data_IF_030777602398
#
_entry.id   IF_030777602398
#
_cell.length_a   1.000
_cell.length_b   1.000
_cell.length_c   1.000
_cell.angle_alpha   90.00
_cell.angle_beta   90.00
_cell.angle_gamma   90.00
#
_symmetry.space_group_name_H-M   'P 1'
#
loop_
_entity.id
_entity.type
_entity.pdbx_description
1 polymer ?
#
# COMPACT_ATOMS: atom_id res chain seq x y z
N UNK A 1 19.74 -12.05 -0.28
CA UNK A 1 18.46 -11.54 -0.63
C UNK A 1 18.21 -12.21 -1.95
N UNK A 2 16.67 -12.54 -1.40
CA UNK A 2 15.61 -13.33 -2.62
C UNK A 2 16.02 -12.17 -4.05
N UNK A 3 16.06 -13.14 -5.07
CA UNK A 3 15.27 -12.72 -6.59
C UNK A 3 13.87 -13.03 -7.13
N UNK A 4 13.73 -14.09 -6.78
CA UNK A 4 11.97 -14.51 -6.58
C UNK A 4 10.98 -13.16 -6.79
N UNK A 5 10.20 -13.16 -7.61
CA UNK A 5 9.71 -12.23 -7.57
C UNK A 5 7.86 -12.86 -7.78
N UNK A 6 6.93 -12.47 -7.42
CA UNK A 6 5.44 -12.29 -7.78
C UNK A 6 5.25 -11.25 -8.29
N UNK A 7 3.93 -11.15 -9.31
CA UNK A 7 3.48 -10.07 -10.05
C UNK A 7 2.27 -9.77 -9.59
N UNK A 8 1.80 -8.40 -9.45
CA UNK A 8 1.11 -7.85 -8.39
C UNK A 8 -0.05 -7.31 -8.96
N UNK A 9 -1.40 -7.61 -9.71
CA UNK A 9 -1.99 -6.48 -10.33
C UNK A 9 -2.52 -5.44 -9.39
N UNK A 10 -2.25 -4.08 -9.59
CA UNK A 10 -2.34 -3.01 -8.62
C UNK A 10 -2.28 -1.75 -9.53
N UNK A 11 -3.54 -0.77 -8.92
CA UNK A 11 -3.69 0.56 -9.99
C UNK A 11 -2.82 1.25 -10.02
N UNK A 12 -2.95 1.71 -10.88
CA UNK A 12 -1.13 2.60 -11.05
C UNK A 12 -0.61 3.75 -10.17
N UNK A 13 -1.68 4.23 -9.74
CA UNK A 13 -1.68 5.55 -8.86
C UNK A 13 -0.51 4.63 -7.44
N UNK A 14 -1.46 3.02 -7.29
CA UNK A 14 -0.36 2.84 -6.44
C UNK A 14 0.98 1.72 -6.56
N UNK A 15 1.11 1.57 -7.87
CA UNK A 15 1.91 0.93 -8.12
C UNK A 15 3.35 2.12 -8.26
N UNK A 16 2.76 3.17 -8.58
CA UNK A 16 3.78 4.15 -8.38
C UNK A 16 3.89 5.04 -7.66
N UNK A 17 3.34 4.85 -6.70
CA UNK A 17 4.04 5.16 -5.40
C UNK A 17 4.66 3.79 -4.39
N UNK A 18 4.79 2.70 -4.50
CA UNK A 18 4.74 1.28 -4.16
C UNK A 18 6.35 1.78 -4.74
N UNK A 19 6.62 2.21 -5.79
CA UNK A 19 7.92 1.66 -6.54
C UNK A 19 9.01 2.82 -6.49
N UNK A 20 8.45 4.19 -5.91
CA UNK A 20 8.69 5.31 -5.82
C UNK A 20 9.61 5.39 -4.54
N UNK A 21 8.92 4.40 -3.73
CA UNK A 21 9.24 4.17 -2.39
C UNK A 21 10.22 3.09 -2.12
N UNK A 22 10.18 1.70 -2.65
CA UNK A 22 10.58 0.55 -2.18
C UNK A 22 11.39 0.11 -3.72
N UNK A 23 11.21 0.98 -4.77
CA UNK A 23 12.25 0.63 -6.03
C UNK A 23 11.51 -0.27 -6.76
N UNK A 24 11.82 -1.16 -7.88
CA UNK A 24 11.56 -1.73 -8.86
C UNK A 24 12.09 -2.91 -9.00
N UNK A 25 12.23 -4.27 -9.15
CA UNK A 25 10.82 -4.67 -8.20
C UNK A 25 11.01 -4.14 -6.88
N UNK A 26 9.50 -4.21 -6.18
CA UNK A 26 9.22 -3.76 -4.63
C UNK A 26 9.97 -4.89 -4.06
N UNK A 27 10.68 -4.44 -2.78
CA UNK A 27 11.34 -5.09 -2.04
C UNK A 27 10.14 -4.45 -0.42
N UNK A 28 9.82 -5.38 0.34
CA UNK A 28 9.39 -4.47 1.29
C UNK A 28 10.56 -5.34 2.43
N UNK A 29 10.23 -4.17 3.35
CA UNK A 29 11.42 -4.57 4.53
C UNK A 29 11.13 -5.42 5.13
N UNK A 30 12.01 -6.33 6.11
CA UNK A 30 12.27 -7.49 6.68
C UNK A 30 11.42 -7.13 7.71
N UNK A 31 10.71 -8.23 8.47
CA UNK A 31 9.31 -8.17 9.49
C UNK A 31 8.24 -7.00 9.44
N UNK A 32 8.29 -6.50 7.84
CA UNK A 32 6.66 -5.76 7.79
C UNK A 32 5.55 -6.90 7.47
N UNK A 33 4.48 -6.33 7.38
CA UNK A 33 3.41 -6.97 7.33
C UNK A 33 3.44 -7.44 5.95
N UNK A 34 3.10 -6.76 5.29
CA UNK A 34 3.47 -7.56 3.39
C UNK A 34 3.82 -8.44 3.39
N UNK A 35 5.43 -8.49 4.02
CA UNK A 35 6.16 -9.45 3.93
C UNK A 35 6.03 -10.83 4.56
N UNK A 36 4.72 -10.57 5.54
CA UNK A 36 4.32 -11.74 6.56
C UNK A 36 3.26 -12.22 5.44
N UNK A 37 2.69 -11.69 5.02
CA UNK A 37 1.18 -12.01 4.21
C UNK A 37 1.87 -12.59 3.21
N UNK A 38 2.77 -12.69 2.45
CA UNK A 38 3.86 -12.85 1.05
C UNK A 38 3.71 -14.31 1.95
N UNK A 39 4.70 -14.39 2.84
CA UNK A 39 5.42 -16.16 3.72
C UNK A 39 4.04 -16.68 3.60
N UNK A 40 2.86 -16.14 4.09
CA UNK A 40 1.81 -17.08 4.80
C UNK A 40 1.04 -17.43 3.63
N UNK A 41 0.92 -16.87 1.97
CA UNK A 41 0.30 -17.52 0.80
C UNK A 41 1.07 -18.07 -0.48
N UNK A 42 2.65 -17.41 -0.26
CA UNK A 42 3.21 -18.19 -1.14
C UNK A 42 3.47 -19.98 -0.73
N UNK A 43 3.83 -20.32 -1.72
CA UNK A 43 3.68 -22.15 -2.22
C UNK A 43 4.15 -22.70 -3.15
N UNK A 44 4.80 -24.09 -3.43
CA UNK A 44 5.16 -24.82 -4.03
C UNK A 44 4.42 -24.66 -5.28
N UNK A 45 4.91 -24.43 -6.51
CA UNK A 45 4.28 -24.43 -7.90
C UNK A 45 3.48 -26.20 -8.14
N UNK A 46 2.13 -25.89 -8.45
CA UNK A 46 1.46 -27.14 -8.48
C UNK A 46 1.99 -28.04 -9.83
N UNK A 47 1.61 -29.01 -9.16
CA UNK A 47 2.17 -29.96 -10.76
C UNK A 47 1.38 -29.56 -11.97
N UNK A 48 1.75 -29.11 -13.14
CA UNK A 48 0.96 -28.85 -14.40
C UNK A 48 0.56 -27.68 -14.40
N UNK A 49 1.06 -26.64 -13.26
CA UNK A 49 1.02 -24.91 -13.51
C UNK A 49 2.47 -24.61 -13.70
N UNK A 50 2.47 -23.08 -14.24
CA UNK A 50 3.30 -22.40 -14.42
C UNK A 50 3.83 -21.63 -13.25
N UNK A 51 5.29 -21.64 -13.31
CA UNK A 51 5.31 -19.91 -12.11
C UNK A 51 5.10 -18.94 -12.60
N UNK A 52 4.91 -17.90 -12.03
CA UNK A 52 3.82 -16.71 -11.53
C UNK A 52 5.08 -15.92 -12.85
N UNK A 53 4.51 -15.28 -14.30
CA UNK A 53 5.26 -14.97 -15.61
C UNK A 53 4.37 -13.09 -15.63
N UNK A 54 5.54 -12.29 -16.38
CA UNK A 54 5.28 -11.22 -16.40
C UNK A 54 4.19 -10.90 -17.23
N UNK A 55 3.46 -9.76 -16.86
CA UNK A 55 2.58 -10.00 -17.84
C UNK A 55 2.58 -7.79 -17.54
N UNK A 56 2.05 -7.09 -18.73
CA UNK A 56 1.53 -5.93 -18.58
C UNK A 56 0.77 -5.19 -17.74
N UNK A 57 1.25 -4.33 -17.40
CA UNK A 57 0.42 -3.78 -15.76
C UNK A 57 0.28 -4.43 -14.63
N UNK A 58 1.19 -5.50 -14.28
CA UNK A 58 1.41 -6.06 -13.25
C UNK A 58 2.81 -5.40 -12.49
N UNK A 59 3.07 -5.26 -11.13
CA UNK A 59 4.07 -5.09 -10.30
C UNK A 59 5.24 -5.77 -9.70
N UNK A 60 5.64 -6.25 -10.30
CA UNK A 60 6.70 -7.39 -9.49
C UNK A 60 7.04 -7.19 -8.52
N UNK A 61 7.29 -8.27 -7.03
CA UNK A 61 7.59 -8.04 -5.77
C UNK A 61 8.27 -9.08 -5.44
N UNK A 62 9.23 -8.73 -4.31
CA UNK A 62 10.33 -9.76 -4.03
C UNK A 62 9.75 -10.82 -3.11
N UNK A 63 9.67 -11.62 -3.71
CA UNK A 63 9.44 -12.67 -2.60
C UNK A 63 10.20 -12.79 -0.86
N UNK A 64 9.88 -12.53 0.52
CA UNK A 64 10.77 -12.56 1.32
C UNK A 64 11.72 -13.65 1.93
N UNK A 65 12.91 -13.59 1.57
CA UNK A 65 13.88 -15.04 2.37
C UNK A 65 13.09 -15.65 3.57
N UNK A 66 13.08 -16.79 3.55
CA UNK A 66 12.39 -17.78 4.42
C UNK A 66 12.90 -18.60 4.55
N UNK A 67 13.65 -19.50 6.07
CA UNK A 67 14.00 -21.02 5.50
C UNK A 67 12.97 -21.82 5.79
N UNK A 68 11.73 -22.08 6.23
CA UNK A 68 10.46 -22.69 5.97
C UNK A 68 10.13 -23.05 4.28
N UNK A 69 10.00 -21.57 3.80
CA UNK A 69 9.92 -21.43 2.53
C UNK A 69 10.84 -21.19 1.88
N UNK A 70 11.75 -21.95 1.43
CA UNK A 70 12.86 -20.71 0.48
C UNK A 70 11.87 -20.69 -1.15
N UNK A 71 12.29 -19.46 -1.24
CA UNK A 71 11.88 -18.97 -2.65
C UNK A 71 12.36 -19.70 -3.58
N UNK A 72 13.39 -20.47 -3.68
CA UNK A 72 13.71 -21.49 -4.65
C UNK A 72 12.45 -22.28 -4.96
N UNK A 73 11.85 -23.14 -4.06
CA UNK A 73 10.86 -23.90 -4.26
C UNK A 73 9.64 -23.14 -3.91
N UNK A 74 9.29 -21.88 -3.63
CA UNK A 74 7.99 -21.56 -2.81
C UNK A 74 7.80 -20.48 -3.72
N UNK A 75 7.38 -19.87 -4.71
CA UNK A 75 7.73 -19.02 -5.77
C UNK A 75 6.10 -19.31 -6.95
N UNK A 76 5.03 -19.60 -6.25
CA UNK A 76 3.64 -19.82 -6.76
C UNK A 76 2.76 -19.25 -5.44
N UNK A 77 1.90 -18.50 -6.18
CA UNK A 77 1.09 -18.09 -5.54
C UNK A 77 -0.33 -18.02 -6.11
N UNK A 78 -1.77 -18.62 -5.65
CA UNK A 78 -2.34 -18.52 -5.89
C UNK A 78 -3.75 -16.73 -6.22
N UNK A 79 -4.66 -16.81 -7.38
CA UNK A 79 -5.69 -15.60 -7.19
C UNK A 79 -5.74 -15.19 -5.64
N UNK A 80 -6.55 -15.79 -4.76
CA UNK A 80 -6.55 -15.99 -3.33
C UNK A 80 -5.57 -15.18 -2.74
N UNK A 81 -4.52 -15.60 -2.49
CA UNK A 81 -3.32 -15.03 -2.01
C UNK A 81 -2.75 -13.76 -2.46
N UNK A 82 -2.66 -14.07 -4.04
CA UNK A 82 -2.71 -12.12 -4.88
C UNK A 82 -3.36 -11.11 -4.03
N UNK A 83 -4.85 -11.23 -4.01
CA UNK A 83 -5.45 -10.74 -3.35
C UNK A 83 -5.44 -10.47 -2.00
N UNK A 84 -5.02 -10.87 -1.14
CA UNK A 84 -4.17 -10.81 0.03
C UNK A 84 -3.17 -9.71 0.54
N UNK A 85 -2.80 -10.15 -1.03
CA UNK A 85 -0.90 -9.50 -0.91
C UNK A 85 -1.30 -7.80 -1.04
N UNK A 86 -2.43 -8.01 -2.42
CA UNK A 86 -3.16 -6.53 -2.86
C UNK A 86 -3.96 -5.66 -1.77
N UNK A 87 -4.45 -6.51 -1.11
CA UNK A 87 -5.30 -5.69 0.57
C UNK A 87 -4.43 -5.10 1.20
N UNK A 88 -3.52 -5.74 1.77
CA UNK A 88 -2.17 -5.55 2.58
C UNK A 88 -1.32 -4.18 2.13
N UNK A 89 -1.44 -4.20 1.06
CA UNK A 89 -0.60 -3.09 -0.11
C UNK A 89 -1.80 -1.70 -0.25
N UNK A 90 -3.12 -1.86 -0.29
CA UNK A 90 -3.88 -1.01 -0.52
C UNK A 90 -4.28 -0.39 1.12
N UNK A 91 -4.16 -1.46 2.25
CA UNK A 91 -3.84 -0.94 3.57
C UNK A 91 -2.68 0.26 3.87
N UNK A 92 -1.91 -0.50 3.46
CA UNK A 92 -0.60 0.10 3.76
C UNK A 92 -0.53 1.46 3.19
N UNK A 93 -1.04 1.82 1.66
CA UNK A 93 -1.25 2.95 1.47
C UNK A 93 -2.32 4.10 1.98
N UNK A 94 -3.55 3.50 2.25
CA UNK A 94 -4.68 4.25 2.97
C UNK A 94 -4.01 4.76 4.56
N UNK A 95 -3.28 4.23 5.06
CA UNK A 95 -2.88 4.18 6.18
C UNK A 95 -1.97 5.75 6.27
N UNK A 96 -1.12 5.25 4.80
CA UNK A 96 0.24 6.56 4.59
C UNK A 96 0.06 7.75 4.27
N UNK A 97 -1.77 7.42 3.25
CA UNK A 97 -2.02 8.66 2.77
C UNK A 97 -2.81 9.50 4.08
N UNK A 98 -3.71 8.89 4.70
CA UNK A 98 -4.46 9.49 5.59
C UNK A 98 -3.42 9.91 6.63
N UNK A 99 -2.60 9.37 7.30
CA UNK A 99 -1.54 9.99 8.78
C UNK A 99 -0.52 11.07 8.63
N UNK A 100 -0.35 10.77 7.15
CA UNK A 100 0.51 12.19 6.18
C UNK A 100 -0.29 13.38 6.08
N UNK A 101 -1.20 13.54 6.01
CA UNK A 101 -2.17 14.68 5.31
C UNK A 101 -3.21 15.49 6.93
N UNK A 102 -3.59 14.30 7.50
CA UNK A 102 -4.70 14.61 8.55
C UNK A 102 -3.79 15.71 9.68
N UNK A 103 -2.66 15.81 9.94
CA UNK A 103 -1.81 16.46 11.26
C UNK A 103 -1.57 17.94 10.51
N UNK A 104 -1.79 18.33 9.76
CA UNK A 104 -1.46 19.99 9.46
C UNK A 104 -2.02 20.77 9.75
N UNK A 105 -2.86 20.84 10.79
CA UNK A 105 -4.40 22.21 10.82
C UNK A 105 -3.32 23.46 10.65
N UNK A 106 -1.87 23.26 11.13
CA UNK A 106 -1.37 24.56 11.44
C UNK A 106 -0.64 25.25 10.17
N UNK A 107 -1.15 24.69 8.73
CA UNK A 107 -0.31 25.18 7.70
C UNK A 107 -1.65 25.85 6.83
N UNK A 108 -2.01 26.96 6.69
CA UNK A 108 -3.56 27.37 5.99
C UNK A 108 -3.38 27.24 4.30
N UNK A 109 -2.94 25.95 3.90
CA UNK A 109 -2.89 25.87 2.69
C UNK A 109 -4.06 24.20 2.69
N UNK A 110 -4.86 24.35 1.63
CA UNK A 110 -5.71 23.66 1.44
C UNK A 110 -5.80 21.93 1.02
N UNK A 111 -6.57 21.48 1.63
CA UNK A 111 -6.45 19.91 1.88
C UNK A 111 -6.16 19.29 0.23
N UNK A 112 -6.80 19.76 -1.15
CA UNK A 112 -6.42 19.35 -2.32
C UNK A 112 -5.06 20.01 -2.97
N UNK A 113 -4.68 21.00 -2.51
CA UNK A 113 -3.03 21.55 -2.57
C UNK A 113 -2.58 20.34 -1.82
N UNK A 114 -2.51 20.10 -0.93
CA UNK A 114 -1.33 19.38 0.05
C UNK A 114 -1.80 17.79 -0.41
N UNK A 115 -2.89 17.02 -1.29
CA UNK A 115 -3.07 16.01 -1.65
C UNK A 115 -1.89 16.06 -3.18
N UNK A 116 -1.99 17.02 -4.06
CA UNK A 116 -1.54 17.16 -5.11
C UNK A 116 0.45 17.49 -4.65
N UNK A 117 0.64 17.84 -3.50
CA UNK A 117 2.36 17.89 -3.34
C UNK A 117 2.15 16.28 -2.70
N UNK A 118 1.52 15.83 -1.95
CA UNK A 118 1.44 14.43 -1.62
C UNK A 118 2.11 13.60 -3.14
N UNK A 119 0.96 13.12 -3.76
CA UNK A 119 1.68 12.77 -5.07
C UNK A 119 2.60 12.99 -5.79
N UNK A 120 2.84 14.77 -5.98
CA UNK A 120 4.02 14.57 -6.44
C UNK A 120 5.40 14.03 -5.57
N UNK A 121 5.53 14.39 -4.55
CA UNK A 121 6.59 13.77 -3.16
C UNK A 121 6.56 12.38 -3.46
N UNK A 122 5.59 11.67 -3.71
CA UNK A 122 5.78 10.24 -3.85
C UNK A 122 5.66 9.67 -5.22
N UNK A 123 6.04 10.35 -6.05
CA UNK A 123 5.89 9.57 -7.63
C UNK A 123 4.63 9.57 -8.39
N UNK A 124 3.83 9.62 -7.89
CA UNK A 124 2.34 9.57 -8.54
C UNK A 124 2.13 10.66 -9.65
N UNK A 125 1.98 9.98 -10.68
CA UNK A 125 1.12 10.94 -11.88
C UNK A 125 0.85 11.78 -11.73
N UNK A 126 0.80 13.22 -12.40
CA UNK A 126 -0.43 14.08 -12.41
C UNK A 126 -1.77 14.22 -12.87
N UNK A 127 -1.34 12.92 -13.76
CA UNK A 127 -3.23 12.12 -14.16
C UNK A 127 -4.06 11.17 -13.01
N UNK A 128 -2.88 11.38 -12.38
CA UNK A 128 -3.81 10.15 -10.80
C UNK A 128 -3.82 10.62 -9.74
N UNK A 129 -3.80 12.46 -9.33
CA UNK A 129 -4.39 13.12 -8.63
C UNK A 129 -5.89 13.21 -8.02
N UNK A 130 -6.02 13.43 -8.70
CA UNK A 130 -8.07 13.47 -8.59
C UNK A 130 -8.22 12.17 -7.83
N UNK A 131 -7.74 11.18 -8.68
CA UNK A 131 -8.05 9.50 -8.10
C UNK A 131 -7.93 9.14 -6.06
N UNK A 132 -6.47 9.89 -6.06
CA UNK A 132 -5.86 9.78 -4.74
C UNK A 132 -6.57 10.89 -3.83
N UNK A 133 -7.64 12.27 -4.21
CA UNK A 133 -8.20 12.96 -3.95
C UNK A 133 -9.51 12.28 -3.52
N UNK A 134 -9.71 11.61 -4.42
CA UNK A 134 -11.23 11.01 -4.23
C UNK A 134 -11.15 9.51 -3.43
N UNK A 135 -9.96 8.95 -3.11
CA UNK A 135 -9.64 8.11 -2.28
C UNK A 135 -9.82 8.49 -0.98
N UNK A 136 -8.91 9.37 -0.35
CA UNK A 136 -9.15 10.70 0.74
C UNK A 136 -10.18 10.94 1.04
N UNK A 137 -11.29 11.47 0.66
CA UNK A 137 -12.45 11.78 1.06
C UNK A 137 -12.95 11.00 1.06
N UNK A 138 -13.15 9.80 0.63
CA UNK A 138 -14.09 8.35 1.45
C UNK A 138 -13.40 7.92 2.53
N UNK A 139 -11.90 7.96 2.51
CA UNK A 139 -11.36 8.04 3.56
C UNK A 139 -12.25 8.74 5.28
N UNK A 140 -12.08 10.25 4.58
CA UNK A 140 -12.31 11.06 5.45
C UNK A 140 -13.68 10.66 5.74
N UNK A 141 -14.69 10.45 5.46
CA UNK A 141 -16.12 10.47 5.19
C UNK A 141 -16.73 9.11 6.19
N UNK A 142 -15.91 7.63 5.87
CA UNK A 142 -15.69 6.53 6.38
C UNK A 142 -15.64 6.79 8.11
N UNK A 143 -14.62 7.80 8.45
CA UNK A 143 -14.06 7.98 9.91
C UNK A 143 -15.33 8.93 10.35
N UNK A 144 -15.67 10.15 9.81
CA UNK A 144 -16.88 10.91 9.89
C UNK A 144 -18.40 9.75 10.90
N UNK A 145 -18.51 9.00 9.75
CA UNK A 145 -19.72 8.23 10.06
C UNK A 145 -19.61 7.37 10.96
N UNK A 146 -18.25 7.23 11.26
CA UNK A 146 -17.98 6.07 12.88
C UNK A 146 -17.78 7.24 14.26
N UNK A 147 -18.15 8.27 13.52
CA UNK A 147 -18.25 9.43 14.82
C UNK A 147 -16.81 9.98 15.25
N UNK A 148 -16.00 9.51 14.42
CA UNK A 148 -14.26 9.22 14.75
C UNK A 148 -13.91 10.52 13.75
N UNK A 149 -13.49 11.57 14.22
CA UNK A 149 -13.43 13.03 13.36
C UNK A 149 -11.45 12.80 14.17
N UNK A 150 -10.77 12.35 13.41
CA UNK A 150 -9.27 12.41 13.65
C UNK A 150 -8.36 13.87 13.43
N UNK A 151 -9.14 14.58 12.56
CA UNK A 151 -8.68 16.03 12.50
C UNK A 151 -8.79 16.69 13.34
N UNK A 152 -10.05 16.75 14.17
CA UNK A 152 -10.40 17.44 15.53
C UNK A 152 -10.21 16.60 16.71
N UNK A 153 -9.84 15.93 16.75
CA UNK A 153 -9.05 14.89 17.98
C UNK A 153 -8.84 15.99 18.84
N UNK A 154 -7.31 16.66 18.78
CA UNK A 154 -6.72 17.58 19.41
C UNK A 154 -7.93 18.28 19.81
N UNK A 155 -8.38 18.84 19.21
CA UNK A 155 -9.64 20.21 19.68
C UNK A 155 -10.47 19.52 20.55
N UNK A 156 -10.96 18.49 20.74
CA UNK A 156 -12.06 18.15 21.30
C UNK A 156 -11.65 17.88 23.08
N UNK A 157 -10.13 17.43 22.80
CA UNK A 157 -9.30 17.32 24.63
C UNK A 157 -8.68 18.31 25.02
N UNK A 158 -8.74 19.66 24.10
CA UNK A 158 -8.47 20.74 25.10
C UNK A 158 -9.72 21.29 25.53
N UNK A 159 -10.78 20.84 25.47
CA UNK A 159 -12.33 21.72 25.86
C UNK A 159 -12.50 20.76 26.68
N UNK A 160 -11.92 19.58 27.26
CA UNK A 160 -12.36 18.60 28.64
C UNK A 160 -11.39 18.57 29.72
N UNK A 161 -11.00 19.21 30.20
CA UNK A 161 -9.71 19.96 31.19
C UNK A 161 -10.54 21.45 32.30
N UNK A 162 -11.30 20.75 33.08
CA UNK A 162 -11.60 21.14 33.84
C UNK A 162 -10.43 22.70 34.52
#
# INVERSE_FOLDING_TARGET
MSQFVIYIKLEKYISEWLTHSLGYPVRFPNGSNENAVIRAFIQQTPKGETPDTAAEGMTPIYIPDSKAKPPENYNYMTDSGKKAVREAIMDLFTRNLWNELRPIDSINIGVNTRIAAWCEMHGIGLDRVETVRQKYYRIREAYKKRGINLQNFTRNNSDKDP
#
